data_IF_542976262230
#
_entry.id   IF_542976262230
#
_cell.length_a   1.000
_cell.length_b   1.000
_cell.length_c   1.000
_cell.angle_alpha   90.00
_cell.angle_beta   90.00
_cell.angle_gamma   90.00
#
_symmetry.space_group_name_H-M   'P 1'
#
loop_
_entity.id
_entity.type
_entity.pdbx_description
1 polymer ?
#
# COMPACT_ATOMS: atom_id res chain seq x y z
N UNK A 1 -3.63 23.47 12.26
CA UNK A 1 -3.63 21.55 12.35
C UNK A 1 -2.34 20.97 12.55
N UNK A 2 -2.36 20.18 13.67
CA UNK A 2 -0.92 20.04 14.60
C UNK A 2 0.24 19.26 13.25
N UNK A 3 1.27 18.96 13.52
CA UNK A 3 1.94 18.85 12.51
C UNK A 3 2.41 17.50 12.75
N UNK A 4 1.85 16.47 14.19
CA UNK A 4 2.00 15.42 14.78
C UNK A 4 0.19 15.07 14.36
N UNK A 5 0.67 13.46 14.66
CA UNK A 5 -1.04 12.22 14.04
C UNK A 5 -1.16 12.52 12.85
N UNK A 6 -0.42 12.53 11.94
CA UNK A 6 -0.73 12.56 10.54
C UNK A 6 -0.77 11.18 10.18
N UNK A 7 -1.23 10.77 8.93
CA UNK A 7 -1.36 9.62 7.90
C UNK A 7 -0.91 9.99 6.91
N UNK A 8 0.40 9.13 6.26
CA UNK A 8 0.74 8.84 5.20
C UNK A 8 0.44 7.84 4.66
N UNK A 9 0.21 8.16 3.44
CA UNK A 9 -0.87 6.52 2.25
C UNK A 9 -0.15 6.30 1.25
N UNK A 10 0.30 4.97 0.97
CA UNK A 10 1.19 5.40 -0.61
C UNK A 10 2.27 3.82 -0.08
N UNK A 11 2.90 3.70 -0.61
CA UNK A 11 4.18 2.57 -1.21
C UNK A 11 3.74 1.26 -0.62
N UNK A 12 5.00 0.74 -0.05
CA UNK A 12 5.25 -0.88 0.54
C UNK A 12 5.24 -0.58 1.93
N UNK A 13 4.90 0.66 2.55
CA UNK A 13 5.17 0.69 4.17
C UNK A 13 6.48 0.37 5.24
N UNK A 14 7.44 -0.06 4.07
CA UNK A 14 9.11 -0.64 4.58
C UNK A 14 10.12 0.64 4.55
N UNK A 15 9.62 1.17 2.92
CA UNK A 15 10.52 2.47 2.56
C UNK A 15 10.25 3.80 3.56
N UNK A 16 9.27 4.08 4.34
CA UNK A 16 9.39 5.12 5.30
C UNK A 16 9.33 5.12 6.77
N UNK A 17 9.99 3.60 7.13
CA UNK A 17 9.92 3.31 8.66
C UNK A 17 11.49 4.23 8.87
N UNK A 18 12.04 4.75 8.31
CA UNK A 18 13.09 6.15 8.54
C UNK A 18 12.30 7.38 9.10
N UNK A 19 11.36 7.27 8.63
CA UNK A 19 10.65 9.01 8.97
C UNK A 19 9.49 9.04 10.39
N UNK A 20 9.99 7.84 11.24
CA UNK A 20 8.83 7.57 11.90
C UNK A 20 9.43 8.68 13.46
N UNK A 21 10.12 9.60 13.33
CA UNK A 21 10.29 10.59 14.52
C UNK A 21 9.17 11.84 14.18
N UNK A 22 8.40 11.96 13.11
CA UNK A 22 6.93 13.12 12.91
C UNK A 22 6.00 12.70 13.32
N UNK A 23 5.74 11.39 14.32
CA UNK A 23 4.55 11.39 14.98
C UNK A 23 3.61 10.62 13.57
N UNK A 24 3.98 10.57 12.85
CA UNK A 24 3.41 9.99 11.46
C UNK A 24 3.06 8.55 11.14
N UNK A 25 1.61 8.24 10.79
CA UNK A 25 1.23 7.09 10.74
C UNK A 25 1.23 6.16 9.38
N UNK A 26 1.71 5.36 8.88
CA UNK A 26 2.12 4.97 7.32
C UNK A 26 1.59 3.54 7.31
N UNK A 27 0.65 3.93 6.28
CA UNK A 27 -0.61 3.52 5.21
C UNK A 27 -0.26 2.66 4.40
N UNK A 28 0.12 1.53 3.89
CA UNK A 28 0.73 1.25 2.66
C UNK A 28 -0.68 0.99 2.07
N UNK A 29 -0.23 1.12 0.46
CA UNK A 29 -1.56 1.67 -0.71
C UNK A 29 -0.29 0.68 -1.84
N UNK A 30 -1.03 -0.42 -1.78
CA UNK A 30 -0.32 -1.13 -2.87
C UNK A 30 -0.49 -0.50 -4.41
N UNK A 31 0.21 -0.76 -5.41
CA UNK A 31 0.20 -0.34 -6.70
C UNK A 31 0.39 1.16 -6.83
N UNK A 32 0.57 2.11 -5.71
CA UNK A 32 0.77 3.31 -5.34
C UNK A 32 2.03 3.81 -4.87
N UNK A 33 2.56 4.87 -5.09
CA UNK A 33 3.87 5.70 -4.71
C UNK A 33 3.24 6.34 -3.65
N UNK A 34 4.00 6.74 -2.45
CA UNK A 34 3.93 7.67 -1.58
C UNK A 34 3.66 8.95 -1.96
N UNK A 35 4.30 9.62 -2.81
CA UNK A 35 4.61 10.91 -3.78
C UNK A 35 2.87 10.62 -4.65
N UNK A 36 1.92 9.36 -5.21
CA UNK A 36 1.22 10.05 -5.63
C UNK A 36 -0.16 10.21 -5.47
N UNK A 37 0.05 10.22 -4.20
CA UNK A 37 -1.10 10.59 -3.26
C UNK A 37 -0.47 12.23 -2.14
N UNK A 38 0.33 11.93 -1.55
CA UNK A 38 0.87 12.79 -0.25
C UNK A 38 1.70 14.21 -1.01
N UNK A 39 1.91 13.96 -2.35
CA UNK A 39 2.59 15.07 -3.00
C UNK A 39 1.51 16.37 -2.85
N UNK A 40 0.46 16.25 -1.96
CA UNK A 40 -0.58 17.60 -1.69
C UNK A 40 -0.47 17.78 -0.40
N UNK A 41 0.37 16.53 0.27
CA UNK A 41 0.29 16.93 2.15
C UNK A 41 1.55 16.90 2.43
N UNK A 42 2.60 17.43 2.09
CA UNK A 42 4.17 17.47 2.63
C UNK A 42 4.07 17.44 3.74
N UNK A 43 3.44 17.31 4.85
CA UNK A 43 3.35 17.47 6.59
C UNK A 43 2.71 15.88 6.87
N UNK A 44 1.72 15.31 5.73
CA UNK A 44 0.66 14.62 6.56
C UNK A 44 -0.84 14.53 5.99
N UNK A 45 -1.59 13.62 6.03
CA UNK A 45 -3.33 13.96 5.89
C UNK A 45 -3.44 13.84 6.70
N UNK A 46 -4.81 14.55 7.40
CA UNK A 46 -5.40 14.29 8.57
C UNK A 46 -6.36 13.43 8.88
N UNK A 47 -6.90 13.08 7.55
CA UNK A 47 -7.75 11.77 7.63
C UNK A 47 -7.61 11.19 6.75
N UNK A 48 -7.79 9.71 6.48
CA UNK A 48 -7.77 8.98 5.01
C UNK A 48 -8.94 8.03 5.47
N UNK A 49 -8.87 7.33 3.98
CA UNK A 49 -9.61 6.26 3.94
C UNK A 49 -8.93 4.72 2.81
N UNK A 50 -8.93 3.60 3.41
CA UNK A 50 -8.52 2.34 2.37
C UNK A 50 -9.14 1.76 2.85
N UNK A 51 -9.97 1.21 1.67
CA UNK A 51 -10.25 -0.39 1.37
C UNK A 51 -9.30 -1.20 0.97
N UNK A 52 -9.61 -2.61 1.33
CA UNK A 52 -8.58 -3.63 0.96
C UNK A 52 -9.75 -4.81 0.92
N UNK A 53 -9.34 -5.17 -0.12
CA UNK A 53 -10.16 -6.82 -0.76
C UNK A 53 -9.15 -7.92 -0.86
N UNK A 54 -9.04 -8.97 -0.14
CA UNK A 54 -7.68 -9.61 -0.86
C UNK A 54 -8.37 -11.24 -0.56
N UNK A 55 -8.20 -11.65 -1.80
CA UNK A 55 -8.30 -13.25 -2.15
C UNK A 55 -7.26 -13.89 -1.87
N UNK A 56 -7.47 -15.01 -1.34
CA UNK A 56 -6.03 -15.64 -0.79
C UNK A 56 -6.20 -17.19 -1.39
N UNK A 57 -5.45 -17.52 -2.50
CA UNK A 57 -5.86 -19.01 -2.65
C UNK A 57 -4.21 -20.24 -2.46
N UNK A 58 -4.29 -21.09 -1.44
CA UNK A 58 -3.57 -21.86 -0.99
C UNK A 58 -3.16 -23.02 -2.18
N UNK A 59 -1.98 -22.64 -2.87
CA UNK A 59 -1.23 -23.43 -3.74
C UNK A 59 -0.82 -24.88 -3.20
N UNK A 60 0.01 -24.61 -2.31
CA UNK A 60 0.50 -25.70 -1.57
C UNK A 60 0.14 -25.28 0.19
N UNK A 61 -0.48 -26.60 0.99
CA UNK A 61 -0.42 -27.24 2.43
C UNK A 61 0.86 -27.47 3.39
N UNK A 62 1.41 -27.56 2.23
CA UNK A 62 2.74 -27.98 2.98
C UNK A 62 3.20 -27.47 3.94
N UNK A 63 3.33 -28.56 5.29
CA UNK A 63 3.83 -27.78 6.63
C UNK A 63 5.23 -27.11 6.29
N UNK A 64 5.94 -27.52 5.61
CA UNK A 64 7.51 -26.81 5.62
C UNK A 64 7.45 -25.42 4.90
N UNK A 65 6.50 -24.90 4.37
CA UNK A 65 6.09 -24.18 3.71
C UNK A 65 4.58 -23.81 3.07
N UNK A 66 3.83 -23.01 3.18
CA UNK A 66 2.38 -22.94 2.62
C UNK A 66 3.05 -21.66 1.83
N UNK A 67 2.50 -21.99 0.63
CA UNK A 67 2.33 -20.67 -0.56
C UNK A 67 0.98 -20.55 -0.93
N UNK A 68 0.62 -19.20 -0.79
CA UNK A 68 -0.49 -18.42 -1.24
C UNK A 68 -0.54 -17.72 -2.40
N UNK A 69 -0.98 -17.88 -3.69
CA UNK A 69 -1.39 -16.77 -4.59
C UNK A 69 -2.44 -16.17 -3.85
N UNK A 70 -2.17 -14.85 -4.25
CA UNK A 70 -3.14 -13.57 -3.63
C UNK A 70 -4.09 -12.77 -4.90
N UNK A 71 -4.70 -12.37 -5.07
CA UNK A 71 -5.38 -10.96 -5.67
C UNK A 71 -6.10 -10.59 -5.05
N UNK A 72 -5.24 -9.38 -4.92
CA UNK A 72 -5.77 -7.76 -4.00
C UNK A 72 -6.56 -6.91 -4.74
N UNK A 73 -7.41 -6.12 -4.40
CA UNK A 73 -7.97 -4.78 -4.92
C UNK A 73 -7.98 -3.94 -3.73
N UNK A 74 -7.43 -2.91 -4.19
CA UNK A 74 -7.47 -2.07 -2.58
C UNK A 74 -8.08 -0.47 -3.21
N UNK A 75 -8.40 0.18 -2.63
CA UNK A 75 -9.07 1.39 -2.56
C UNK A 75 -8.39 2.59 -1.64
N UNK A 76 -8.10 3.69 -2.16
CA UNK A 76 -7.53 4.64 -1.04
C UNK A 76 -7.73 6.24 -1.01
N UNK A 77 -7.33 6.56 -0.67
CA UNK A 77 -7.33 7.97 -0.74
C UNK A 77 -6.92 9.00 0.90
N UNK A 78 -6.35 9.96 1.23
CA UNK A 78 -6.22 11.05 2.30
C UNK A 78 -6.45 12.36 1.79
N UNK A 79 -6.79 13.33 2.80
CA UNK A 79 -7.21 14.06 3.15
C UNK A 79 -6.64 15.43 3.89
N UNK A 80 -5.97 17.11 3.53
CA UNK A 80 -5.76 16.65 4.77
C UNK A 80 -6.41 17.60 5.99
N UNK A 81 -7.85 17.65 5.50
CA UNK A 81 -9.02 18.01 6.91
C UNK A 81 -10.02 17.29 7.06
N UNK A 82 -10.90 16.58 7.58
CA UNK A 82 -11.75 16.06 7.84
C UNK A 82 -13.25 16.40 7.20
N UNK A 83 -13.03 18.12 6.73
CA UNK A 83 -14.45 18.69 6.14
C UNK A 83 -13.75 18.55 4.65
N UNK A 84 -12.59 18.31 4.37
CA UNK A 84 -12.82 18.07 2.74
C UNK A 84 -12.40 16.32 2.44
N UNK A 85 -13.07 15.80 3.52
CA UNK A 85 -13.06 14.62 2.91
C UNK A 85 -14.28 14.04 2.27
N UNK A 86 -14.16 13.35 1.04
CA UNK A 86 -14.49 12.75 0.02
C UNK A 86 -14.81 11.43 -0.15
N UNK A 87 -15.36 10.20 0.00
CA UNK A 87 -15.63 9.08 0.00
C UNK A 87 -15.59 8.30 -1.45
N UNK A 88 -16.07 9.04 -2.39
CA UNK A 88 -16.01 8.78 -3.81
C UNK A 88 -14.62 9.33 -4.45
N UNK A 89 -14.08 10.37 -3.99
CA UNK A 89 -12.75 10.54 -4.56
C UNK A 89 -11.60 9.44 -3.98
N UNK A 90 -11.41 8.04 -4.56
CA UNK A 90 -10.71 6.81 -4.81
C UNK A 90 -9.84 6.34 -5.58
N UNK A 91 -8.26 6.08 -5.14
CA UNK A 91 -7.28 5.97 -5.78
C UNK A 91 -7.25 4.23 -6.09
N UNK A 92 -7.87 3.53 -6.67
CA UNK A 92 -8.16 2.16 -6.70
C UNK A 92 -6.88 1.67 -7.47
N UNK A 93 -6.49 1.06 -6.99
CA UNK A 93 -5.71 -0.27 -7.21
C UNK A 93 -5.74 -1.73 -7.57
N UNK A 94 -5.72 -2.59 -8.47
CA UNK A 94 -5.87 -4.35 -8.46
C UNK A 94 -4.24 -4.81 -8.69
N UNK A 95 -4.20 -5.74 -7.97
CA UNK A 95 -2.91 -6.93 -8.21
C UNK A 95 -2.98 -7.85 -7.83
N UNK A 96 -2.04 -8.79 -8.05
CA UNK A 96 -1.58 -10.27 -7.90
C UNK A 96 -0.45 -10.03 -6.92
N UNK A 97 -0.17 -11.05 -6.49
CA UNK A 97 0.86 -11.12 -5.02
C UNK A 97 0.90 -12.83 -4.82
N UNK A 98 2.20 -13.17 -4.57
CA UNK A 98 2.85 -14.52 -3.84
C UNK A 98 2.79 -14.25 -2.31
N UNK A 99 2.35 -15.32 -1.30
CA UNK A 99 2.78 -14.98 -0.02
C UNK A 99 3.37 -16.61 0.69
N UNK A 100 4.38 -16.86 0.59
CA UNK A 100 5.66 -17.57 1.27
C UNK A 100 5.36 -17.28 2.61
N UNK A 101 4.78 -18.81 3.44
CA UNK A 101 4.69 -18.46 4.73
C UNK A 101 5.88 -19.51 4.68
N UNK A 102 7.33 -19.17 5.49
CA UNK A 102 8.13 -20.13 5.88
C UNK A 102 8.52 -19.80 7.45
N UNK A 103 8.82 -21.23 8.11
CA UNK A 103 8.81 -21.86 9.41
C UNK A 103 9.25 -20.89 10.51
N UNK A 104 10.66 -20.12 9.90
CA UNK A 104 12.27 -19.47 10.13
C UNK A 104 12.39 -18.16 10.03
N UNK A 105 11.49 -17.83 8.88
CA UNK A 105 11.22 -16.47 8.42
C UNK A 105 10.36 -15.57 8.38
N UNK A 106 9.11 -16.19 8.72
CA UNK A 106 7.97 -15.17 8.87
C UNK A 106 7.19 -15.30 7.26
N UNK A 107 6.51 -14.30 6.96
CA UNK A 107 5.97 -14.10 5.34
C UNK A 107 6.62 -13.46 4.90
N UNK A 108 7.23 -13.85 3.56
CA UNK A 108 7.88 -13.39 2.49
C UNK A 108 6.82 -13.36 1.31
N UNK A 109 6.05 -11.68 1.15
CA UNK A 109 5.05 -11.61 -0.08
C UNK A 109 5.94 -10.79 -1.24
N UNK A 110 5.75 -10.96 -2.15
CA UNK A 110 5.91 -10.61 -3.53
C UNK A 110 4.38 -9.94 -4.09
N UNK A 111 4.37 -8.78 -3.95
CA UNK A 111 2.91 -8.13 -4.55
C UNK A 111 3.19 -7.35 -5.89
N UNK A 112 2.37 -7.52 -6.95
CA UNK A 112 2.73 -6.67 -8.18
C UNK A 112 0.93 -6.14 -8.43
N UNK A 113 0.89 -4.60 -7.93
CA UNK A 113 -0.15 -3.18 -8.35
C UNK A 113 -0.31 -2.97 -9.24
N UNK A 114 -0.97 -2.76 -9.73
CA UNK A 114 -1.39 -1.34 -10.91
C UNK A 114 -2.71 -0.48 -10.26
N UNK A 115 -1.79 0.99 -10.17
CA UNK A 115 -3.19 1.74 -10.08
C UNK A 115 -3.35 2.22 -10.85
N UNK A 116 -5.19 2.58 -11.19
CA UNK A 116 -5.54 3.42 -12.14
C UNK A 116 -5.83 4.75 -12.09
N UNK A 117 -6.05 5.25 -11.42
CA UNK A 117 -6.28 6.64 -11.33
C UNK A 117 -4.59 7.14 -10.90
N UNK A 118 -3.50 7.16 -11.16
CA UNK A 118 -2.70 7.71 -10.50
C UNK A 118 -2.35 9.20 -11.66
N UNK A 119 -1.73 10.53 -10.71
CA UNK A 119 -1.57 11.40 -11.57
C UNK A 119 -0.41 11.01 -13.18
N UNK A 120 -1.25 11.72 -13.81
CA UNK A 120 -0.39 11.65 -15.11
C UNK A 120 0.78 12.22 -15.11
N UNK A 121 1.99 11.29 -15.12
CA UNK A 121 3.07 11.38 -15.43
C UNK A 121 3.32 12.82 -16.95
N UNK A 122 4.10 13.49 -16.72
CA UNK A 122 4.31 14.63 -17.68
C UNK A 122 5.34 13.69 -18.66
N UNK A 123 4.69 12.80 -19.37
CA UNK A 123 5.84 11.95 -20.33
C UNK A 123 4.46 10.61 -21.16
N UNK A 124 5.14 9.60 -21.44
CA UNK A 124 5.29 8.76 -22.24
C UNK A 124 4.19 7.72 -21.40
N UNK A 125 2.59 7.41 -21.64
CA UNK A 125 1.95 6.42 -21.00
C UNK A 125 2.57 4.93 -21.04
N UNK A 126 3.28 4.95 -20.45
CA UNK A 126 3.94 3.57 -20.35
C UNK A 126 2.75 2.67 -19.40
N UNK A 127 2.26 1.49 -19.47
CA UNK A 127 2.04 0.49 -18.49
C UNK A 127 3.10 -0.11 -17.30
N UNK A 128 4.46 0.39 -17.42
CA UNK A 128 5.21 0.19 -16.36
C UNK A 128 5.17 1.52 -15.52
N UNK A 129 4.58 2.78 -15.74
CA UNK A 129 4.36 3.92 -15.05
C UNK A 129 3.50 3.28 -14.03
N UNK A 130 2.37 2.65 -14.66
CA UNK A 130 1.12 2.21 -13.47
C UNK A 130 1.42 1.22 -12.76
N UNK A 131 2.82 0.09 -13.16
CA UNK A 131 2.77 -1.02 -12.58
C UNK A 131 3.84 -0.42 -10.98
N UNK A 132 3.58 -1.10 -9.93
CA UNK A 132 4.29 -1.30 -9.06
C UNK A 132 4.76 -2.44 -8.54
N UNK A 133 6.38 -3.04 -8.45
CA UNK A 133 6.21 -3.69 -7.58
C UNK A 133 6.83 -3.90 -6.38
N UNK A 134 6.24 -4.99 -5.23
CA UNK A 134 6.31 -4.32 -3.91
C UNK A 134 7.01 -6.14 -3.51
N UNK A 135 7.90 -5.50 -2.42
CA UNK A 135 7.97 -6.87 -1.62
C UNK A 135 7.90 -6.26 -0.53
N UNK A 136 6.99 -7.73 0.58
CA UNK A 136 6.84 -7.29 2.06
C UNK A 136 7.34 -8.18 2.52
N UNK A 137 8.13 -7.84 3.71
CA UNK A 137 8.82 -8.80 4.67
C UNK A 137 7.56 -8.71 6.21
N UNK A 138 7.17 -10.15 7.00
CA UNK A 138 6.69 -9.98 7.94
C UNK A 138 7.16 -11.01 8.94
N UNK A 139 7.79 -10.76 9.98
CA UNK A 139 7.19 -11.60 11.26
C UNK A 139 5.88 -11.89 12.11
N UNK A 140 5.10 -12.44 11.97
CA UNK A 140 4.27 -13.18 12.33
C UNK A 140 5.07 -12.95 13.95
N UNK A 141 4.81 -11.80 15.24
CA UNK A 141 5.07 -12.59 16.54
C UNK A 141 3.70 -13.53 16.57
N UNK A 142 4.17 -14.89 17.02
CA UNK A 142 3.29 -15.90 17.98
C UNK A 142 2.58 -15.45 19.01
#
# INVERSE_FOLDING_TARGET
LSPFERFELGGDGLSNQSFGLNGRDIISLRGYGTEDIMQRYPGGAGVFNKYTVELRYPLSLNPSSTIFVTAFAQGGNAWGRARDFNPFDIKRSVGLGLRVFLPMFGTLGFDWGIGFDKPEFYGDKKLSNYARFNIVLGFEPD
#
